data_IF_374960862032
#
_entry.id   IF_374960862032
#
_cell.length_a   1.000
_cell.length_b   1.000
_cell.length_c   1.000
_cell.angle_alpha   90.00
_cell.angle_beta   90.00
_cell.angle_gamma   90.00
#
_symmetry.space_group_name_H-M   'P 1'
#
loop_
_entity.id
_entity.type
_entity.pdbx_description
1 polymer ?
#
# COMPACT_ATOMS: atom_id res chain seq x y z
N UNK A 1 9.26 -0.09 -3.34
CA UNK A 1 9.29 0.20 -1.91
C UNK A 1 9.52 1.56 -1.99
N UNK A 2 11.38 1.87 -1.83
CA UNK A 2 11.97 3.19 -1.62
C UNK A 2 11.22 4.42 -2.14
N UNK A 3 11.28 4.05 -3.60
CA UNK A 3 10.52 5.22 -4.43
C UNK A 3 9.25 5.77 -4.34
N UNK A 4 8.24 4.63 -3.97
CA UNK A 4 6.72 4.85 -4.10
C UNK A 4 6.79 5.43 -2.30
N UNK A 5 7.49 5.20 -1.61
CA UNK A 5 7.55 5.69 0.25
C UNK A 5 7.88 7.67 -0.39
N UNK A 6 9.10 7.53 -1.14
CA UNK A 6 9.53 9.55 -1.38
C UNK A 6 8.20 9.75 -1.71
N UNK A 7 7.86 9.29 -2.91
CA UNK A 7 6.78 10.07 -3.69
C UNK A 7 5.45 10.18 -2.92
N UNK A 8 5.20 9.44 -2.21
CA UNK A 8 3.88 9.44 -1.14
C UNK A 8 3.81 10.40 -0.30
N UNK A 9 5.21 10.93 0.50
CA UNK A 9 5.77 11.74 1.35
C UNK A 9 5.61 12.82 0.41
N UNK A 10 6.66 13.33 0.10
CA UNK A 10 6.25 14.45 -1.32
C UNK A 10 4.76 14.62 -1.57
N UNK A 11 4.23 13.85 -2.42
CA UNK A 11 2.77 14.55 -2.66
C UNK A 11 1.94 15.02 -1.87
N UNK A 12 2.07 13.95 -0.56
CA UNK A 12 0.97 14.41 0.41
C UNK A 12 1.30 15.91 0.85
N UNK A 13 2.71 16.29 1.30
CA UNK A 13 3.71 17.64 1.99
C UNK A 13 3.21 18.83 0.84
N UNK A 14 2.73 18.22 -0.64
CA UNK A 14 3.21 19.43 -1.32
C UNK A 14 1.49 19.95 -0.94
N UNK A 15 0.46 18.85 -1.02
CA UNK A 15 -0.56 19.09 -1.27
C UNK A 15 -1.21 19.94 0.36
N UNK A 16 -0.99 19.65 1.24
CA UNK A 16 -0.91 20.02 3.03
C UNK A 16 -0.25 21.70 2.83
N UNK A 17 1.03 21.57 1.99
CA UNK A 17 1.75 23.12 1.81
C UNK A 17 0.72 24.19 0.99
N UNK A 18 0.47 23.55 -0.19
CA UNK A 18 -0.57 24.28 -1.04
C UNK A 18 -1.73 24.35 -0.41
N UNK A 19 -2.58 23.85 0.33
CA UNK A 19 -3.96 24.10 1.46
C UNK A 19 -3.12 25.56 2.11
N UNK A 20 -2.01 25.40 3.04
CA UNK A 20 -1.79 26.22 3.81
C UNK A 20 -1.46 27.90 3.20
N UNK A 21 -0.88 27.41 1.98
CA UNK A 21 -0.48 28.88 1.33
C UNK A 21 -2.01 29.83 0.99
N UNK A 22 -3.14 29.00 0.53
CA UNK A 22 -4.50 29.36 0.43
C UNK A 22 -4.91 29.95 1.34
N UNK A 23 -4.64 29.31 2.50
CA UNK A 23 -5.00 29.67 3.70
C UNK A 23 -4.91 31.18 4.70
N UNK A 24 -3.19 31.02 4.58
CA UNK A 24 -2.91 31.86 5.12
C UNK A 24 -2.07 32.94 4.19
N UNK A 25 -1.41 32.63 3.24
CA UNK A 25 -0.72 34.06 2.43
C UNK A 25 -2.04 34.43 1.25
N UNK A 26 -2.91 33.62 0.61
CA UNK A 26 -3.90 34.28 0.22
C UNK A 26 -5.05 35.19 1.12
N UNK A 27 -5.35 34.36 2.09
CA UNK A 27 -6.53 34.57 2.81
C UNK A 27 -8.05 34.30 2.46
N UNK A 28 -7.74 33.19 1.25
CA UNK A 28 -9.04 33.30 0.47
C UNK A 28 -9.87 31.89 1.00
N UNK A 29 -9.84 31.80 2.72
CA UNK A 29 -10.81 30.68 3.27
C UNK A 29 -11.88 30.80 2.44
N UNK A 30 -13.25 29.68 2.36
CA UNK A 30 -13.89 29.01 1.92
C UNK A 30 -14.65 29.51 0.38
N UNK A 31 -13.24 30.11 -0.13
CA UNK A 31 -13.91 30.30 -1.96
C UNK A 31 -13.21 28.72 -2.59
N UNK A 32 -13.60 28.78 -3.88
CA UNK A 32 -13.75 27.44 -5.19
C UNK A 32 -12.00 26.92 -4.46
N UNK A 33 -11.58 27.65 -4.13
CA UNK A 33 -9.70 27.62 -4.45
C UNK A 33 -9.44 26.84 -2.89
N UNK A 34 -10.09 27.43 -2.23
CA UNK A 34 -10.11 26.58 -0.59
C UNK A 34 -10.33 25.42 -0.61
N UNK A 35 -11.53 24.88 -1.46
CA UNK A 35 -12.12 23.65 -1.58
C UNK A 35 -11.57 22.62 -2.15
N UNK A 36 -11.10 23.19 -3.44
CA UNK A 36 -10.08 22.58 -4.37
C UNK A 36 -8.90 22.41 -3.24
N UNK A 37 -8.41 22.94 -2.42
CA UNK A 37 -6.95 22.48 -1.62
C UNK A 37 -7.35 21.66 -0.48
N UNK A 38 -8.49 21.65 -0.23
CA UNK A 38 -8.69 20.76 1.10
C UNK A 38 -8.83 19.60 0.50
N UNK A 39 -9.42 19.46 -0.66
CA UNK A 39 -9.82 17.94 -1.18
C UNK A 39 -8.31 17.16 -1.66
N UNK A 40 -7.58 17.77 -1.77
CA UNK A 40 -6.12 17.90 -2.60
C UNK A 40 -5.72 17.04 -1.33
N UNK A 41 -5.17 17.92 0.18
CA UNK A 41 -5.06 17.34 1.32
C UNK A 41 -5.83 16.44 1.89
N UNK A 42 -6.99 16.05 1.83
CA UNK A 42 -7.79 14.94 2.22
C UNK A 42 -6.94 13.71 1.40
N UNK A 43 -6.72 13.64 0.45
CA UNK A 43 -6.27 12.55 -0.34
C UNK A 43 -4.80 12.19 -0.09
N UNK A 44 -3.82 13.64 0.50
CA UNK A 44 -2.45 13.28 0.38
C UNK A 44 -2.44 13.11 1.99
N UNK A 45 -3.14 12.89 3.15
CA UNK A 45 -3.27 12.60 4.22
C UNK A 45 -2.65 11.16 4.77
N UNK A 46 -3.23 10.37 4.05
CA UNK A 46 -3.14 8.58 4.21
C UNK A 46 -1.67 8.56 3.59
N UNK A 47 -1.31 9.42 2.35
CA UNK A 47 -0.01 9.12 1.96
C UNK A 47 1.14 9.62 2.36
N UNK A 48 0.53 10.84 3.29
CA UNK A 48 2.19 11.73 4.39
C UNK A 48 2.01 10.80 5.41
N UNK A 49 0.87 10.61 6.17
CA UNK A 49 0.80 10.42 7.97
C UNK A 49 0.70 8.70 8.41
N UNK A 50 0.38 7.78 6.66
CA UNK A 50 0.26 6.56 7.01
C UNK A 50 1.25 5.42 6.52
N UNK A 51 1.30 5.54 4.85
CA UNK A 51 1.39 4.90 4.57
C UNK A 51 2.86 5.00 3.79
N UNK A 52 3.75 6.15 3.94
CA UNK A 52 5.31 6.47 3.59
C UNK A 52 5.73 6.49 4.70
N UNK A 53 4.92 6.74 6.31
CA UNK A 53 5.59 6.28 7.41
C UNK A 53 5.66 4.56 7.62
N UNK A 54 4.59 3.89 7.15
CA UNK A 54 4.88 2.68 7.44
C UNK A 54 5.69 2.04 6.64
N UNK A 55 6.33 2.54 5.18
CA UNK A 55 7.04 2.18 4.54
C UNK A 55 8.61 1.72 4.98
N UNK A 56 9.25 2.80 6.11
CA UNK A 56 10.40 2.06 6.72
C UNK A 56 10.19 0.66 7.57
N UNK A 57 9.49 0.95 8.32
CA UNK A 57 9.58 -0.65 9.33
C UNK A 57 9.25 -1.28 8.26
N UNK A 58 7.57 -1.66 6.95
CA UNK A 58 8.36 -2.75 6.57
C UNK A 58 9.29 -2.89 5.69
N UNK A 59 9.97 -1.75 5.19
CA UNK A 59 11.22 -2.38 4.45
C UNK A 59 12.76 -2.96 5.16
N UNK A 60 12.63 -2.60 6.62
CA UNK A 60 13.57 -3.16 7.50
C UNK A 60 13.37 -4.29 8.14
N UNK A 61 12.05 -4.94 8.06
CA UNK A 61 11.58 -5.74 9.20
C UNK A 61 11.75 -6.92 7.62
N UNK A 62 10.91 -6.84 6.76
CA UNK A 62 10.95 -7.98 5.48
C UNK A 62 12.73 -7.94 4.96
N UNK A 63 13.18 -6.68 5.17
CA UNK A 63 14.92 -7.33 4.77
C UNK A 63 15.24 -8.28 5.59
N UNK A 64 15.64 -7.92 7.21
CA UNK A 64 15.89 -8.76 8.27
C UNK A 64 15.22 -10.05 8.06
N UNK A 65 13.82 -10.46 8.24
CA UNK A 65 13.63 -11.78 7.85
C UNK A 65 13.89 -12.20 6.88
N UNK A 66 13.72 -11.98 5.89
CA UNK A 66 14.78 -12.47 4.73
C UNK A 66 16.20 -13.14 4.63
N UNK A 67 17.22 -12.32 5.61
CA UNK A 67 18.68 -12.50 5.92
C UNK A 67 18.34 -13.92 6.85
N UNK A 68 17.49 -13.41 7.98
CA UNK A 68 17.14 -14.52 9.09
C UNK A 68 17.02 -15.94 8.00
N UNK A 69 16.35 -16.03 7.48
CA UNK A 69 15.46 -17.20 7.13
C UNK A 69 16.07 -17.92 5.82
N UNK A 70 17.39 -16.95 5.03
CA UNK A 70 18.63 -17.85 4.48
C UNK A 70 19.79 -18.07 5.18
N UNK A 71 19.76 -17.61 6.38
CA UNK A 71 20.71 -18.28 7.63
C UNK A 71 20.31 -18.85 8.05
N UNK A 72 18.99 -19.63 8.66
CA UNK A 72 18.61 -20.49 8.93
C UNK A 72 18.43 -21.93 8.05
N UNK A 73 18.23 -21.69 6.76
CA UNK A 73 18.21 -22.62 5.30
C UNK A 73 19.73 -22.58 5.30
N UNK A 74 20.72 -22.23 5.10
CA UNK A 74 22.18 -23.18 5.31
C UNK A 74 22.32 -23.78 6.90
N UNK A 75 21.95 -23.71 8.04
CA UNK A 75 22.33 -24.29 8.63
C UNK A 75 21.67 -25.32 8.79
N UNK A 76 20.54 -25.47 8.40
CA UNK A 76 20.17 -27.04 8.51
C UNK A 76 20.62 -27.86 7.24
N UNK A 77 21.26 -27.24 6.06
CA UNK A 77 22.25 -27.55 5.38
C UNK A 77 23.68 -27.98 5.59
N UNK A 78 23.88 -27.50 6.67
CA UNK A 78 25.31 -27.44 7.46
C UNK A 78 25.18 -28.68 8.51
N UNK A 79 24.00 -28.76 8.98
CA UNK A 79 23.40 -29.82 9.92
C UNK A 79 22.92 -31.14 9.22
N UNK A 80 23.12 -31.27 7.87
CA UNK A 80 22.80 -32.92 6.85
C UNK A 80 21.19 -32.97 6.91
N UNK A 81 20.79 -32.12 7.39
CA UNK A 81 18.94 -32.22 7.26
C UNK A 81 18.13 -31.66 5.79
N UNK A 82 19.23 -31.92 4.47
CA UNK A 82 19.00 -31.78 3.53
C UNK A 82 17.75 -31.69 2.45
N UNK A 83 16.83 -33.36 3.22
CA UNK A 83 15.62 -33.63 2.96
C UNK A 83 14.80 -32.61 3.70
N UNK A 84 14.28 -31.95 5.15
CA UNK A 84 13.81 -31.03 5.55
C UNK A 84 13.94 -30.11 5.13
N UNK A 85 15.01 -29.75 4.70
CA UNK A 85 14.84 -28.70 3.51
C UNK A 85 14.64 -28.06 2.49
N UNK A 86 14.47 -29.44 1.54
CA UNK A 86 13.91 -29.08 0.79
C UNK A 86 12.25 -29.67 0.74
N UNK A 87 12.11 -30.21 1.61
CA UNK A 87 10.62 -30.09 2.11
C UNK A 87 9.97 -29.07 2.41
N UNK A 88 10.34 -28.23 3.02
CA UNK A 88 9.78 -27.18 3.51
C UNK A 88 9.91 -25.79 2.44
N UNK A 89 11.15 -25.87 1.35
CA UNK A 89 11.30 -25.15 0.29
C UNK A 89 10.12 -25.46 -1.04
N UNK A 90 9.73 -26.89 -0.85
CA UNK A 90 8.22 -27.27 -1.70
C UNK A 90 7.28 -26.47 -0.87
N UNK A 91 7.09 -26.87 0.31
CA UNK A 91 5.96 -26.72 0.52
C UNK A 91 5.30 -24.81 0.80
N UNK A 92 6.89 -24.25 1.29
CA UNK A 92 6.56 -22.94 0.91
C UNK A 92 6.24 -21.97 -0.25
N UNK A 93 6.63 -22.58 -1.44
CA UNK A 93 6.49 -22.67 -2.95
C UNK A 93 5.52 -23.01 -3.30
N UNK A 94 4.64 -23.93 -2.57
CA UNK A 94 3.47 -24.57 -3.09
C UNK A 94 2.23 -23.42 -2.64
N UNK A 95 2.57 -23.22 -1.48
CA UNK A 95 1.56 -22.34 -0.66
C UNK A 95 1.72 -21.11 -1.24
N UNK A 96 3.32 -20.05 -1.83
CA UNK A 96 3.29 -19.01 -2.34
C UNK A 96 2.56 -19.08 -3.63
N UNK A 97 2.65 -20.18 -4.35
CA UNK A 97 1.81 -20.16 -5.85
C UNK A 97 0.42 -20.59 -5.82
N UNK A 98 -0.14 -21.07 -4.76
CA UNK A 98 -1.68 -21.06 -4.44
C UNK A 98 -2.39 -19.44 -4.07
N UNK A 99 -1.30 -18.81 -3.31
CA UNK A 99 -1.72 -17.17 -2.89
C UNK A 99 -1.69 -16.89 -3.88
N UNK A 100 -0.77 -16.80 -4.96
CA UNK A 100 -0.64 -15.98 -5.72
C UNK A 100 -2.05 -16.79 -6.73
N UNK A 101 -2.35 -17.05 -7.00
CA UNK A 101 -3.01 -17.59 -8.02
C UNK A 101 -4.38 -17.49 -7.24
N UNK A 102 -4.79 -17.52 -6.15
CA UNK A 102 -6.09 -16.93 -5.27
C UNK A 102 -6.26 -15.11 -5.37
N UNK A 103 -5.00 -14.67 -5.35
CA UNK A 103 -5.01 -13.40 -5.53
C UNK A 103 -5.51 -13.02 -6.84
N UNK A 104 -4.54 -13.14 -8.04
CA UNK A 104 -4.98 -12.47 -9.26
C UNK A 104 -6.31 -13.31 -9.78
N UNK A 105 -6.89 -14.21 -9.70
CA UNK A 105 -7.63 -14.94 -10.34
C UNK A 105 -9.27 -15.23 -9.35
N UNK A 106 -8.90 -15.59 -8.27
CA UNK A 106 -10.26 -15.51 -7.81
C UNK A 106 -10.97 -14.57 -7.50
N UNK A 107 -10.20 -13.26 -7.36
CA UNK A 107 -10.80 -11.89 -6.79
C UNK A 107 -11.12 -10.66 -8.03
N UNK A 108 -11.06 -11.79 -9.50
CA UNK A 108 -11.27 -10.59 -10.63
C UNK A 108 -13.22 -10.38 -10.06
N UNK A 109 -13.46 -9.40 -9.93
CA UNK A 109 -14.81 -8.86 -10.23
C UNK A 109 -15.93 -9.32 -11.93
N UNK A 110 -16.66 -10.22 -11.34
CA UNK A 110 -17.17 -10.36 -12.65
C UNK A 110 -18.11 -8.87 -12.79
N UNK A 111 -17.51 -8.11 -14.22
CA UNK A 111 -17.90 -7.47 -14.42
C UNK A 111 -19.41 -7.62 -15.32
N UNK A 112 -20.64 -7.80 -14.46
CA UNK A 112 -21.87 -7.97 -15.02
C UNK A 112 -23.06 -8.09 -13.98
N UNK A 113 -22.95 -8.21 -12.99
CA UNK A 113 -23.92 -8.84 -11.65
C UNK A 113 -24.39 -7.63 -10.60
N UNK A 114 -23.89 -6.04 -11.16
CA UNK A 114 -24.35 -5.21 -10.20
C UNK A 114 -24.77 -3.56 -10.65
N UNK A 115 -24.97 -4.24 -12.45
CA UNK A 115 -26.02 -2.83 -12.87
C UNK A 115 -27.76 -3.15 -12.28
N UNK A 116 -28.04 -2.95 -11.56
CA UNK A 116 -29.13 -2.80 -10.77
C UNK A 116 -30.03 -1.89 -10.59
N UNK A 117 -30.44 -0.83 -11.45
CA UNK A 117 -31.71 0.39 -10.83
C UNK A 117 -31.16 0.99 -10.09
N UNK A 118 -30.58 2.46 -10.90
CA UNK A 118 -30.91 3.79 -10.67
C UNK A 118 -32.06 4.18 -10.40
N UNK A 119 -32.39 4.55 -9.21
CA UNK A 119 -33.73 5.42 -8.93
C UNK A 119 -33.46 6.63 -8.86
N UNK A 120 -33.85 7.20 -9.10
CA UNK A 120 -34.06 9.16 -9.70
C UNK A 120 -33.92 9.95 -8.07
N UNK A 121 -33.23 10.31 -7.73
CA UNK A 121 -32.99 11.03 -6.74
C UNK A 121 -34.15 12.71 -6.90
N UNK A 122 -35.03 12.60 -6.16
CA UNK A 122 -35.30 13.82 -6.38
C UNK A 122 -34.82 15.20 -5.49
N UNK A 123 -34.88 16.30 -6.67
CA UNK A 123 -33.98 17.54 -6.84
C UNK A 123 -34.76 18.39 -5.48
N UNK A 124 -34.42 18.22 -4.57
CA UNK A 124 -34.82 19.48 -3.57
C UNK A 124 -34.51 21.06 -3.62
#
# INVERSE_FOLDING_TARGET
GLFQALFMANAGGAWDNAKKIVEVELKEKGTDLHAATVVGDTVGDPFKDTSSVAMNPVIKFTTLFGLLAVELAEQMTAAGQGGLRLGAAVVFFATALVFVYRSFYAMRIQVGAAAGEGEPVPAK
#
